data_IF_735853090986
#
_entry.id   IF_735853090986
#
_cell.length_a   1.000
_cell.length_b   1.000
_cell.length_c   1.000
_cell.angle_alpha   90.00
_cell.angle_beta   90.00
_cell.angle_gamma   90.00
#
_symmetry.space_group_name_H-M   'P 1'
#
loop_
_entity.id
_entity.type
_entity.pdbx_description
1 polymer ?
#
# COMPACT_ATOMS: atom_id res chain seq x y z
N UNK A 1 0.97 7.48 -3.94
CA UNK A 1 1.47 5.85 -3.16
C UNK A 1 2.29 5.65 -4.46
N UNK A 2 3.20 5.26 -4.04
CA UNK A 2 4.33 4.07 -5.17
C UNK A 2 4.69 3.06 -4.63
N UNK A 3 4.22 2.00 -5.06
CA UNK A 3 4.42 0.42 -4.70
C UNK A 3 5.81 0.08 -5.42
N UNK A 4 7.04 -1.11 -5.06
CA UNK A 4 7.70 -1.68 -5.50
C UNK A 4 7.29 -2.86 -6.36
N UNK A 5 7.99 -2.74 -7.74
CA UNK A 5 7.75 -3.53 -8.90
C UNK A 5 6.71 -4.67 -8.47
N UNK A 6 7.96 -5.44 -7.93
CA UNK A 6 6.79 -6.71 -7.23
C UNK A 6 5.62 -6.87 -6.65
N UNK A 7 5.27 -5.69 -5.97
CA UNK A 7 3.89 -5.75 -5.32
C UNK A 7 2.44 -5.58 -5.93
N UNK A 8 3.12 -4.62 -7.47
CA UNK A 8 1.95 -3.84 -7.95
C UNK A 8 0.82 -5.23 -8.18
N UNK A 9 1.25 -6.32 -9.09
CA UNK A 9 0.51 -7.20 -9.59
C UNK A 9 -0.20 -7.99 -8.89
N UNK A 10 -0.24 -7.76 -7.46
CA UNK A 10 -0.94 -8.33 -6.14
C UNK A 10 -1.85 -7.14 -5.82
N UNK A 11 -1.15 -6.27 -5.70
CA UNK A 11 -2.24 -5.10 -5.64
C UNK A 11 -3.55 -4.88 -6.66
N UNK A 12 -3.20 -4.93 -8.16
CA UNK A 12 -4.00 -5.12 -8.65
C UNK A 12 -5.15 -6.30 -9.10
N UNK A 13 -4.41 -7.40 -8.86
CA UNK A 13 -5.63 -8.65 -7.75
C UNK A 13 -6.48 -8.61 -6.96
N UNK A 14 -6.08 -7.66 -6.26
CA UNK A 14 -6.77 -7.31 -4.89
C UNK A 14 -6.47 -8.25 -3.59
N UNK A 15 -4.92 -9.45 -3.45
CA UNK A 15 -4.31 -10.24 -2.81
C UNK A 15 -3.87 -9.21 -1.93
N UNK A 16 -3.07 -7.71 -2.46
CA UNK A 16 -2.28 -7.08 -0.83
C UNK A 16 -3.71 -5.69 -0.96
N UNK A 17 -3.71 -6.16 0.32
CA UNK A 17 -5.22 -4.76 0.97
C UNK A 17 -5.00 -3.56 1.74
N UNK A 18 -3.48 -3.57 2.10
CA UNK A 18 -2.61 -3.06 3.23
C UNK A 18 -1.13 -2.72 2.24
N UNK A 19 -0.74 -1.53 3.11
CA UNK A 19 0.71 -1.57 2.87
C UNK A 19 1.25 -0.25 4.27
N UNK A 20 2.50 -1.02 4.74
CA UNK A 20 3.36 -0.25 5.97
C UNK A 20 4.23 0.79 5.32
N UNK A 21 4.24 2.05 5.70
CA UNK A 21 4.79 3.62 5.38
C UNK A 21 5.77 3.97 6.41
N UNK A 22 6.67 4.50 6.61
CA UNK A 22 7.09 5.10 7.37
C UNK A 22 7.63 6.38 6.81
N UNK A 23 7.30 7.19 7.32
CA UNK A 23 7.48 8.85 6.80
C UNK A 23 7.73 9.58 8.15
N UNK A 24 7.86 10.99 7.91
CA UNK A 24 7.77 11.89 8.60
C UNK A 24 6.32 12.48 9.11
N UNK A 25 5.17 12.43 8.17
CA UNK A 25 3.90 12.82 8.23
C UNK A 25 3.46 11.90 7.05
N UNK A 26 1.81 11.96 6.88
CA UNK A 26 1.53 11.13 5.88
C UNK A 26 1.21 11.88 4.64
N UNK A 27 1.34 11.07 3.31
CA UNK A 27 1.62 11.39 2.13
C UNK A 27 0.23 11.44 1.21
N UNK A 28 -0.70 10.92 1.79
CA UNK A 28 -1.53 10.29 1.10
C UNK A 28 -2.92 10.47 2.45
N UNK A 29 -4.31 10.10 1.34
CA UNK A 29 -5.49 11.06 2.21
C UNK A 29 -6.43 9.88 2.29
N UNK A 30 -7.20 9.83 2.77
CA UNK A 30 -8.76 8.61 3.28
C UNK A 30 -9.27 9.34 1.67
N UNK A 31 -9.89 8.55 1.21
CA UNK A 31 -10.56 8.82 -0.14
C UNK A 31 -9.27 9.06 -1.34
N UNK A 32 -8.60 9.28 -1.46
CA UNK A 32 -7.46 9.72 -1.86
C UNK A 32 -6.92 8.32 -2.92
N UNK A 33 -7.37 8.80 -4.49
CA UNK A 33 -6.76 8.17 -5.33
C UNK A 33 -5.37 7.78 -5.96
N UNK A 34 -5.04 6.68 -5.79
CA UNK A 34 -3.38 6.70 -6.55
C UNK A 34 -3.06 5.86 -7.77
N UNK A 35 -2.46 5.67 -8.74
CA UNK A 35 -1.99 5.18 -10.18
C UNK A 35 -1.85 3.94 -9.85
N UNK A 36 -2.17 2.48 -9.86
CA UNK A 36 -1.13 1.34 -9.77
C UNK A 36 -1.34 0.38 -11.63
N UNK A 37 -0.41 0.16 -11.66
CA UNK A 37 -0.71 -0.36 -12.89
C UNK A 37 -1.78 0.16 -14.03
N UNK A 38 -2.33 -0.34 -14.52
CA UNK A 38 -3.98 0.40 -14.87
C UNK A 38 -4.65 0.54 -14.59
N UNK A 39 -5.17 0.67 -13.31
CA UNK A 39 -5.99 1.24 -12.30
C UNK A 39 -5.42 2.14 -11.29
N UNK A 40 -6.20 1.83 -10.15
CA UNK A 40 -5.69 2.83 -9.22
C UNK A 40 -6.40 2.49 -7.82
N UNK A 41 -5.81 2.40 -6.82
CA UNK A 41 -5.95 2.94 -5.37
C UNK A 41 -6.73 3.50 -4.76
N UNK A 42 -7.68 3.50 -3.97
CA UNK A 42 -8.35 4.41 -3.17
C UNK A 42 -7.83 4.13 -1.80
N UNK A 43 -7.93 4.97 -0.87
CA UNK A 43 -7.01 4.60 0.55
C UNK A 43 -8.42 4.94 1.42
N UNK A 44 -8.70 3.65 2.03
CA UNK A 44 -9.96 3.49 2.84
C UNK A 44 -9.31 3.82 4.69
N UNK A 45 -8.12 3.92 4.74
CA UNK A 45 -7.76 3.91 6.37
C UNK A 45 -6.11 4.65 6.27
N UNK A 46 -6.19 5.22 7.19
CA UNK A 46 -4.64 5.71 7.48
C UNK A 46 -4.42 5.45 8.90
N UNK A 47 -3.63 4.73 9.60
CA UNK A 47 -3.38 4.24 11.09
C UNK A 47 -2.12 4.24 11.55
N UNK A 48 -1.95 5.04 12.63
CA UNK A 48 -0.23 4.84 13.27
C UNK A 48 -0.37 4.15 14.27
N UNK A 49 0.60 3.49 13.70
CA UNK A 49 0.81 1.90 14.22
C UNK A 49 2.62 2.13 15.21
N UNK A 50 2.77 1.25 16.09
CA UNK A 50 4.25 0.84 16.57
C UNK A 50 4.63 0.09 15.53
N UNK A 51 6.26 -0.28 16.25
CA UNK A 51 7.15 -1.66 15.91
C UNK A 51 6.47 -2.79 16.38
N UNK A 52 5.76 -2.92 17.50
CA UNK A 52 4.79 -4.03 17.87
C UNK A 52 4.14 -4.78 16.85
N UNK A 53 3.54 -3.60 16.35
CA UNK A 53 2.43 -4.40 15.31
C UNK A 53 2.55 -4.78 13.71
N UNK A 54 3.69 -4.45 13.60
CA UNK A 54 4.34 -5.04 12.60
C UNK A 54 5.00 -6.34 12.17
N UNK A 55 4.09 -7.54 12.65
CA UNK A 55 3.77 -8.88 12.75
C UNK A 55 3.82 -9.55 11.62
N UNK A 56 4.25 -10.66 11.29
CA UNK A 56 4.53 -11.83 10.13
C UNK A 56 3.61 -11.54 9.40
N UNK A 57 2.56 -11.95 10.04
CA UNK A 57 0.88 -11.93 9.27
C UNK A 57 0.80 -10.50 8.87
N UNK A 58 0.64 -9.37 8.95
CA UNK A 58 0.90 -8.57 8.24
C UNK A 58 1.85 -8.11 7.49
N UNK A 59 3.51 -8.27 7.71
CA UNK A 59 4.18 -8.53 6.66
C UNK A 59 3.55 -9.07 5.48
N UNK A 60 2.85 -10.04 5.74
CA UNK A 60 2.49 -11.40 4.25
C UNK A 60 1.19 -10.80 3.88
N UNK A 61 0.18 -9.85 4.57
CA UNK A 61 -1.20 -9.46 3.93
C UNK A 61 -0.32 -8.03 3.30
N UNK A 62 0.41 -7.56 3.57
CA UNK A 62 1.32 -6.35 2.73
C UNK A 62 2.11 -6.54 1.28
N UNK A 63 1.90 -8.48 1.78
CA UNK A 63 2.64 -9.10 -0.40
C UNK A 63 4.63 -9.14 0.50
N UNK A 64 5.01 -8.85 1.33
CA UNK A 64 6.11 -9.44 2.09
C UNK A 64 6.44 -10.53 2.57
N UNK A 65 7.51 -11.34 2.10
CA UNK A 65 7.76 -12.64 3.09
C UNK A 65 7.99 -12.72 4.65
N UNK A 66 7.79 -11.87 5.27
CA UNK A 66 8.11 -11.21 6.79
C UNK A 66 8.81 -9.89 7.26
N UNK A 67 9.10 -9.55 8.17
CA UNK A 67 9.08 -8.44 8.87
C UNK A 67 10.61 -7.25 8.59
N UNK A 68 11.13 -8.61 8.46
CA UNK A 68 12.36 -8.22 7.93
C UNK A 68 12.32 -7.54 6.74
N UNK A 69 12.10 -8.21 5.64
CA UNK A 69 11.84 -7.74 4.00
C UNK A 69 10.94 -6.55 3.61
N UNK A 70 9.75 -6.37 4.86
CA UNK A 70 9.19 -5.44 4.96
C UNK A 70 9.68 -3.81 5.79
N UNK A 71 10.09 -4.33 6.55
CA UNK A 71 11.33 -2.86 7.13
C UNK A 71 12.53 -2.58 6.09
N UNK A 72 12.95 -3.47 5.17
CA UNK A 72 14.17 -3.03 4.39
C UNK A 72 13.20 -2.13 3.19
N UNK A 73 12.32 -2.47 2.94
CA UNK A 73 11.86 -1.46 1.61
C UNK A 73 10.99 -0.59 2.61
N UNK A 74 10.17 -0.71 3.37
CA UNK A 74 9.59 0.81 4.39
C UNK A 74 10.25 1.60 5.02
N UNK A 75 11.69 1.23 5.69
CA UNK A 75 12.63 1.97 5.95
C UNK A 75 13.49 2.89 5.16
N UNK A 76 13.13 4.08 4.31
CA UNK A 76 13.33 4.80 3.20
C UNK A 76 13.60 6.51 3.61
N UNK A 77 14.37 6.90 4.11
CA UNK A 77 14.39 8.53 4.34
C UNK A 77 14.62 8.94 6.08
N UNK A 78 13.98 9.68 6.33
CA UNK A 78 14.31 10.27 7.23
C UNK A 78 13.01 9.92 8.22
N UNK A 79 12.11 9.27 7.99
CA UNK A 79 10.78 9.26 8.73
C UNK A 79 11.08 8.22 9.70
N UNK A 80 10.49 9.01 11.10
CA UNK A 80 9.93 7.67 12.33
C UNK A 80 8.82 7.19 12.34
N UNK A 81 7.65 7.81 12.00
CA UNK A 81 6.69 7.65 12.03
C UNK A 81 5.66 6.27 11.63
N UNK A 82 5.12 5.18 11.71
CA UNK A 82 4.59 4.43 11.25
C UNK A 82 3.07 3.95 10.55
N UNK A 83 2.84 4.40 9.52
CA UNK A 83 1.82 4.39 9.06
C UNK A 83 1.02 2.84 8.10
N UNK A 84 -0.21 2.35 9.19
CA UNK A 84 -0.77 1.51 8.02
C UNK A 84 -1.89 1.93 7.37
N UNK A 85 -1.50 1.74 5.78
CA UNK A 85 -2.69 1.80 5.16
C UNK A 85 -3.33 1.36 4.22
N UNK A 86 -4.58 0.81 4.80
CA UNK A 86 -6.10 -0.28 3.94
C UNK A 86 -6.12 0.71 3.04
N UNK A 87 -6.51 -0.05 1.98
CA UNK A 87 -7.08 0.40 0.37
C UNK A 87 -7.75 -0.44 -0.63
N UNK A 88 -8.57 -0.40 -1.21
CA UNK A 88 -8.57 -1.15 -2.33
C UNK A 88 -8.30 -1.12 -3.60
N UNK A 89 -8.02 -1.68 -4.56
CA UNK A 89 -7.92 -1.51 -5.71
C UNK A 89 -9.20 -1.25 -7.05
N UNK A 90 -9.09 -0.27 -7.62
CA UNK A 90 -9.90 0.16 -8.88
C UNK A 90 -9.79 -0.16 -10.19
N UNK A 91 -10.28 -0.56 -10.84
CA UNK A 91 -10.09 -0.78 -11.77
C UNK A 91 -10.16 -0.02 -12.76
N UNK A 92 -9.21 0.22 -13.90
CA UNK A 92 -9.79 1.21 -15.01
C UNK A 92 -10.86 1.03 -15.99
N UNK A 93 -11.81 2.14 -15.90
CA UNK A 93 -13.08 1.73 -16.34
C UNK A 93 -12.51 1.64 -17.75
N UNK A 94 -13.09 0.27 -18.53
CA UNK A 94 -12.86 0.01 -19.91
C UNK A 94 -13.47 1.38 -20.61
N UNK A 95 -13.26 2.57 -21.39
CA UNK A 95 -13.67 3.34 -22.15
C UNK A 95 -14.53 2.10 -23.13
N UNK A 96 -15.91 2.26 -23.06
CA UNK A 96 -16.77 1.39 -23.62
C UNK A 96 -16.22 2.36 -25.31
N UNK A 97 -15.74 1.06 -26.44
CA UNK A 97 -15.91 1.60 -27.65
C UNK A 97 -17.52 1.79 -27.76
N UNK A 98 -17.38 2.99 -28.39
CA UNK A 98 -18.89 3.34 -29.38
C UNK A 98 -18.59 2.81 -30.42
N UNK A 99 -19.59 2.37 -31.10
CA UNK A 99 -19.91 1.17 -31.80
C UNK A 99 -20.99 2.15 -33.15
#
# INVERSE_FOLDING_TARGET
>A
MVFAKRLRDGVRRGEITCSVRIWTRPHVKVGGRYPVEEGQIEVDSIEPIGFPDITPELARESGFLGVLDLLKIAKHGKGNNIYLIRFHYIPARRKRSAS
#
